data_IF_725935915065
#
_entry.id   IF_725935915065
#
_cell.length_a   1.000
_cell.length_b   1.000
_cell.length_c   1.000
_cell.angle_alpha   90.00
_cell.angle_beta   90.00
_cell.angle_gamma   90.00
#
_symmetry.space_group_name_H-M   'P 1'
#
loop_
_entity.id
_entity.type
_entity.pdbx_description
1 polymer ?
#
# COMPACT_ATOMS: atom_id res chain seq x y z
N UNK A 1 -11.60 -3.87 -14.86
CA UNK A 1 -10.29 -3.55 -14.64
C UNK A 1 -10.10 -2.43 -13.98
N UNK A 2 -8.87 -2.43 -13.46
CA UNK A 2 -8.47 -1.28 -12.48
C UNK A 2 -8.04 0.16 -13.18
N UNK A 3 -8.92 1.06 -12.46
CA UNK A 3 -8.66 2.15 -12.87
C UNK A 3 -7.39 3.29 -12.21
N UNK A 4 -6.56 3.27 -12.86
CA UNK A 4 -4.60 3.96 -12.92
C UNK A 4 -5.19 5.00 -12.46
N UNK A 5 -4.29 5.73 -11.62
CA UNK A 5 -4.29 7.39 -11.71
C UNK A 5 -3.26 7.65 -12.80
N UNK A 6 -4.24 8.41 -13.58
CA UNK A 6 -2.86 8.87 -15.14
C UNK A 6 -1.67 9.85 -14.96
N UNK A 7 -1.79 10.69 -13.19
CA UNK A 7 -1.08 11.40 -12.95
C UNK A 7 0.28 10.64 -11.72
N UNK A 8 0.40 9.54 -11.76
CA UNK A 8 1.10 8.84 -10.99
C UNK A 8 2.57 8.30 -11.91
N UNK A 9 3.66 8.98 -11.61
CA UNK A 9 4.96 8.04 -12.10
C UNK A 9 5.63 7.23 -11.31
N UNK A 10 5.84 5.72 -11.50
CA UNK A 10 6.22 5.04 -10.70
C UNK A 10 8.09 5.59 -11.13
N UNK A 11 8.76 5.77 -11.61
CA UNK A 11 10.08 6.48 -12.00
C UNK A 11 10.47 7.28 -11.01
N UNK A 12 9.57 8.11 -10.20
CA UNK A 12 9.65 9.21 -9.28
C UNK A 12 9.48 8.98 -7.81
N UNK A 13 9.64 7.30 -7.82
CA UNK A 13 10.10 6.56 -6.30
C UNK A 13 10.88 6.75 -5.70
N UNK A 14 10.66 6.79 -4.36
CA UNK A 14 11.76 7.49 -3.45
C UNK A 14 10.86 6.30 -2.16
N UNK A 15 11.36 5.75 -1.26
CA UNK A 15 11.33 5.07 -0.15
C UNK A 15 10.48 6.08 0.75
N UNK A 16 10.55 7.15 0.79
CA UNK A 16 9.70 8.29 1.67
C UNK A 16 8.61 8.95 0.95
N UNK A 17 8.61 9.01 -0.48
CA UNK A 17 7.60 9.58 -1.34
C UNK A 17 7.12 9.07 -2.90
N UNK A 18 5.77 9.18 -3.11
CA UNK A 18 5.73 8.79 -4.24
C UNK A 18 5.39 10.37 -5.16
N UNK A 19 5.33 10.39 -6.22
CA UNK A 19 5.11 11.27 -7.31
C UNK A 19 3.94 11.26 -8.10
N UNK A 20 2.77 11.94 -7.42
CA UNK A 20 1.49 12.40 -8.46
C UNK A 20 1.83 13.97 -8.57
N UNK A 21 1.36 13.92 -10.24
CA UNK A 21 1.51 15.26 -10.74
C UNK A 21 -0.64 16.21 -10.36
N UNK A 22 -0.52 16.56 -9.33
CA UNK A 22 -1.80 17.36 -8.54
C UNK A 22 -1.93 18.93 -10.06
N UNK A 23 -1.39 19.07 -11.11
CA UNK A 23 -1.57 20.20 -11.69
C UNK A 23 -2.80 20.53 -12.51
N UNK A 24 -3.40 19.38 -12.58
CA UNK A 24 -4.75 18.89 -13.02
C UNK A 24 -6.02 19.06 -12.34
N UNK A 25 -5.54 18.89 -10.75
CA UNK A 25 -6.84 18.72 -9.60
C UNK A 25 -8.04 19.73 -9.96
N UNK A 26 -8.80 19.22 -10.05
CA UNK A 26 -10.00 19.95 -9.57
C UNK A 26 -11.11 19.51 -8.55
N UNK A 27 -12.21 20.48 -8.28
CA UNK A 27 -13.34 19.98 -7.75
C UNK A 27 -14.85 20.14 -8.08
N UNK A 28 -15.11 18.65 -8.18
CA UNK A 28 -16.43 18.28 -8.99
C UNK A 28 -17.78 18.48 -7.96
N UNK A 29 -18.33 19.10 -7.95
CA UNK A 29 -19.89 19.24 -7.40
C UNK A 29 -21.37 19.24 -8.31
N UNK A 30 -22.10 17.78 -8.13
CA UNK A 30 -23.22 18.41 -8.86
C UNK A 30 -24.20 17.28 -8.45
N UNK A 31 -25.37 16.94 -8.95
CA UNK A 31 -26.48 15.96 -8.42
C UNK A 31 -25.54 14.31 -8.53
N UNK A 32 -24.74 14.03 -9.27
CA UNK A 32 -24.06 12.84 -8.65
C UNK A 32 -22.97 12.99 -7.38
N UNK A 33 -22.57 14.16 -7.26
CA UNK A 33 -21.42 14.39 -5.68
C UNK A 33 -21.45 15.70 -5.35
N UNK A 34 -23.18 15.63 -4.53
CA UNK A 34 -23.36 16.79 -3.72
C UNK A 34 -22.98 17.53 -3.10
N UNK A 35 -22.00 16.32 -2.49
CA UNK A 35 -20.81 17.19 -1.30
C UNK A 35 -19.28 17.12 -1.90
N UNK A 36 -18.91 17.36 -3.33
CA UNK A 36 -18.06 17.41 -3.95
C UNK A 36 -17.06 16.27 -3.64
N UNK A 37 -16.24 16.57 -4.97
CA UNK A 37 -15.19 15.50 -4.81
C UNK A 37 -13.75 15.97 -5.46
N UNK A 38 -12.83 15.71 -5.30
CA UNK A 38 -11.24 16.07 -5.99
C UNK A 38 -12.10 15.12 -7.24
N UNK A 39 -11.20 15.54 -8.42
CA UNK A 39 -10.96 15.11 -9.59
C UNK A 39 -9.22 15.36 -10.60
N UNK A 40 -9.06 14.92 -11.18
CA UNK A 40 -8.09 15.09 -12.28
C UNK A 40 -8.46 14.68 -13.22
N UNK A 41 -7.95 16.31 -14.04
CA UNK A 41 -8.56 16.46 -15.59
C UNK A 41 -8.14 15.84 -16.41
N UNK A 42 -8.53 14.77 -17.45
CA UNK A 42 -7.86 14.11 -18.56
C UNK A 42 -7.77 15.01 -19.72
N UNK A 43 -7.01 15.19 -20.24
CA UNK A 43 -7.54 15.75 -21.52
C UNK A 43 -7.62 15.16 -22.79
N UNK A 44 -8.66 15.69 -22.90
CA UNK A 44 -9.20 14.12 -24.30
C UNK A 44 -9.84 12.92 -23.86
N UNK A 45 -9.79 12.79 -22.68
CA UNK A 45 -10.73 11.49 -22.04
C UNK A 45 -11.38 12.26 -20.59
N UNK A 46 -11.98 10.54 -20.09
CA UNK A 46 -13.21 11.49 -19.11
C UNK A 46 -12.06 11.96 -17.58
N UNK A 47 -12.78 12.87 -16.87
CA UNK A 47 -12.06 13.41 -15.52
C UNK A 47 -11.96 11.82 -14.55
N UNK A 48 -10.71 11.86 -14.08
CA UNK A 48 -10.71 10.55 -13.15
C UNK A 48 -11.17 11.25 -11.53
N UNK A 49 -11.83 10.92 -11.32
CA UNK A 49 -13.02 11.04 -10.49
C UNK A 49 -12.12 10.71 -8.93
N UNK A 50 -12.08 10.85 -7.46
CA UNK A 50 -11.15 10.15 -6.87
C UNK A 50 -12.79 9.66 -6.17
N UNK A 51 -12.55 8.12 -5.60
CA UNK A 51 -13.07 7.32 -4.92
C UNK A 51 -13.76 8.06 -3.49
N UNK A 52 -14.52 7.49 -2.87
CA UNK A 52 -15.08 7.46 -1.39
C UNK A 52 -14.12 6.77 0.04
N UNK A 53 -12.57 6.38 -0.87
CA UNK A 53 -11.72 6.01 -0.08
C UNK A 53 -10.98 6.86 0.66
N UNK A 54 -11.64 7.83 1.46
CA UNK A 54 -10.66 8.75 2.17
C UNK A 54 -11.36 8.74 3.67
N UNK A 55 -10.20 9.09 4.83
CA UNK A 55 -10.52 9.03 5.97
C UNK A 55 -11.71 9.97 6.39
N UNK A 56 -12.18 9.69 7.26
CA UNK A 56 -12.93 10.91 8.00
C UNK A 56 -12.16 11.14 9.06
N UNK A 57 -11.92 12.53 9.83
CA UNK A 57 -11.30 12.58 11.11
C UNK A 57 -11.89 14.05 11.12
N UNK A 58 -12.49 14.10 12.64
CA UNK A 58 -12.67 14.84 13.43
C UNK A 58 -14.27 15.87 12.25
N UNK A 59 -15.03 14.72 12.01
CA UNK A 59 -16.16 15.42 11.22
C UNK A 59 -16.02 15.74 10.00
N UNK A 60 -14.59 15.86 9.26
CA UNK A 60 -14.06 16.09 7.84
C UNK A 60 -13.66 15.20 7.24
N UNK A 61 -14.00 14.91 5.61
CA UNK A 61 -13.01 14.46 4.93
C UNK A 61 -11.70 15.11 5.26
N UNK A 62 -10.73 14.00 4.60
CA UNK A 62 -9.25 14.20 4.92
C UNK A 62 -8.59 13.52 3.36
N UNK A 63 -7.99 14.38 2.86
CA UNK A 63 -7.10 13.64 1.43
C UNK A 63 -5.73 14.07 1.84
N UNK A 64 -5.00 13.66 1.03
CA UNK A 64 -3.55 13.89 1.04
C UNK A 64 -3.01 15.30 0.99
N UNK A 65 -2.40 16.03 2.14
CA UNK A 65 -1.92 17.05 2.04
C UNK A 65 -1.72 17.72 0.69
N UNK A 66 -0.85 17.12 0.03
CA UNK A 66 -0.47 17.15 -1.12
C UNK A 66 -1.42 18.17 -2.03
N UNK A 67 -2.60 16.72 -2.23
CA UNK A 67 -3.53 17.14 -2.99
C UNK A 67 -4.68 18.27 -2.74
N UNK A 68 -4.93 18.52 -1.40
CA UNK A 68 -5.42 19.18 -0.43
C UNK A 68 -4.69 20.79 -0.63
N UNK A 69 -3.67 21.08 -0.91
CA UNK A 69 -3.33 22.21 -1.16
C UNK A 69 -3.19 22.45 -2.80
N UNK A 70 -3.45 21.18 -3.66
CA UNK A 70 -3.28 21.68 -5.04
C UNK A 70 -4.52 22.02 -5.44
N UNK A 71 -5.60 21.64 -4.24
CA UNK A 71 -7.55 22.41 -4.37
C UNK A 71 -7.00 23.65 -4.39
N UNK A 72 -6.48 24.02 -3.36
CA UNK A 72 -6.27 25.76 -3.34
C UNK A 72 -5.68 25.87 -4.72
N UNK A 73 -4.29 25.80 -4.94
CA UNK A 73 -3.21 26.25 -5.36
C UNK A 73 -4.04 26.33 -6.71
N UNK A 74 -4.87 25.36 -7.39
CA UNK A 74 -5.27 25.40 -8.60
C UNK A 74 -6.42 26.26 -8.81
N UNK A 75 -7.28 27.26 -7.75
CA UNK A 75 -8.02 27.52 -7.98
C UNK A 75 -9.46 26.46 -8.09
N UNK A 76 -9.61 25.79 -7.75
CA UNK A 76 -10.52 24.59 -7.84
C UNK A 76 -11.19 24.55 -6.33
N UNK A 77 -10.91 25.20 -5.44
CA UNK A 77 -11.35 25.79 -4.51
C UNK A 77 -11.13 27.03 -3.65
N UNK A 78 -11.44 27.82 -3.23
CA UNK A 78 -11.02 28.71 -2.71
C UNK A 78 -11.32 29.18 -1.17
N UNK A 79 -11.05 30.12 -0.18
CA UNK A 79 -11.22 29.97 1.31
C UNK A 79 -12.55 29.98 1.54
N UNK A 80 -13.26 30.87 0.62
CA UNK A 80 -14.49 31.22 0.24
C UNK A 80 -14.97 30.32 0.24
N UNK A 81 -15.03 29.37 -0.81
CA UNK A 81 -16.18 28.22 -1.48
C UNK A 81 -15.46 26.75 -0.57
N UNK A 82 -14.84 26.75 0.15
CA UNK A 82 -14.08 25.51 1.00
C UNK A 82 -15.42 24.97 1.53
N UNK A 83 -15.87 23.71 1.12
CA UNK A 83 -16.37 23.06 2.14
C UNK A 83 -15.94 22.81 3.66
N UNK A 84 -17.25 23.00 4.22
CA UNK A 84 -17.20 22.72 5.98
C UNK A 84 -17.06 21.12 6.43
N UNK A 85 -17.51 20.28 5.53
CA UNK A 85 -17.10 18.89 5.53
C UNK A 85 -15.32 18.36 5.01
N UNK A 86 -15.09 19.30 4.48
CA UNK A 86 -13.47 19.25 4.03
C UNK A 86 -12.23 19.84 4.88
N UNK A 87 -11.21 18.75 5.01
CA UNK A 87 -10.25 19.74 5.58
C UNK A 87 -9.47 20.46 5.07
N UNK A 88 -9.22 21.32 5.70
CA UNK A 88 -8.36 22.73 5.18
C UNK A 88 -6.66 22.15 5.12
N UNK A 89 -6.31 23.50 3.75
CA UNK A 89 -4.80 22.74 3.65
C UNK A 89 -4.14 22.78 4.77
N UNK A 90 -3.67 23.51 6.09
CA UNK A 90 -3.37 23.13 7.18
C UNK A 90 -3.87 22.13 7.89
N UNK A 91 -5.42 21.94 7.92
CA UNK A 91 -5.32 20.81 8.75
C UNK A 91 -4.81 19.36 8.26
N UNK A 92 -5.12 19.25 7.09
CA UNK A 92 -4.71 17.99 6.17
C UNK A 92 -2.88 18.13 6.27
N UNK A 93 -2.36 19.33 5.86
CA UNK A 93 -0.89 19.01 6.61
C UNK A 93 -0.36 18.80 7.74
N UNK A 94 -1.06 19.04 8.98
CA UNK A 94 -1.21 19.09 10.40
C UNK A 94 -1.03 17.46 10.37
N UNK A 95 -2.10 16.85 10.15
CA UNK A 95 -2.89 15.80 10.43
C UNK A 95 -2.18 14.79 9.12
N UNK A 96 -1.84 14.99 8.30
CA UNK A 96 -1.43 13.64 7.51
C UNK A 96 -0.10 12.85 7.68
N UNK A 97 0.89 13.66 8.86
CA UNK A 97 1.52 12.41 9.36
C UNK A 97 1.25 11.61 10.41
N UNK A 98 0.62 11.56 11.24
CA UNK A 98 -0.43 10.74 11.76
C UNK A 98 -0.84 9.35 10.89
N UNK A 99 -1.03 9.26 9.31
CA UNK A 99 -1.40 8.76 8.62
C UNK A 99 0.02 8.09 7.60
N UNK A 100 1.17 8.68 7.38
CA UNK A 100 2.22 7.90 6.95
C UNK A 100 3.29 7.49 7.77
N UNK A 101 3.98 6.58 7.78
CA UNK A 101 4.58 5.64 8.77
C UNK A 101 6.37 5.56 7.99
N UNK A 102 6.26 5.98 6.38
CA UNK A 102 7.57 5.89 6.33
C UNK A 102 9.05 6.94 6.50
N UNK A 103 8.62 7.64 7.64
CA UNK A 103 9.65 8.29 8.29
C UNK A 103 9.76 7.52 9.99
N UNK A 104 9.27 6.64 10.07
CA UNK A 104 9.17 6.01 11.48
C UNK A 104 10.31 4.82 11.56
N UNK A 105 10.37 4.33 10.07
CA UNK A 105 11.07 2.76 10.28
C UNK A 105 12.54 3.49 10.88
N UNK A 106 13.32 4.17 10.58
CA UNK A 106 14.98 4.04 11.27
C UNK A 106 14.49 3.61 12.70
N UNK A 107 13.65 4.12 13.51
CA UNK A 107 13.29 4.06 14.96
C UNK A 107 13.31 2.43 15.13
N UNK A 108 13.04 1.38 14.60
CA UNK A 108 13.02 0.03 14.35
C UNK A 108 14.04 -0.59 14.44
N UNK A 109 15.36 0.39 13.80
CA UNK A 109 16.48 -0.38 14.04
C UNK A 109 17.01 -0.06 15.36
N UNK A 110 16.70 0.63 16.48
CA UNK A 110 17.04 1.05 17.33
C UNK A 110 16.34 -0.01 18.45
N UNK A 111 14.83 0.66 18.36
CA UNK A 111 14.29 0.47 19.22
C UNK A 111 13.89 -1.26 19.48
N UNK A 112 13.86 -2.22 18.04
CA UNK A 112 13.01 -3.25 17.96
C UNK A 112 13.96 -4.18 16.93
N UNK A 113 15.48 -4.25 17.01
CA UNK A 113 16.74 -4.68 16.27
C UNK A 113 16.06 -6.15 15.83
N UNK A 114 16.09 -6.71 16.55
CA UNK A 114 15.14 -8.13 16.51
C UNK A 114 14.16 -8.45 15.85
N UNK A 115 13.76 -7.43 15.06
CA UNK A 115 12.15 -7.62 15.06
C UNK A 115 12.16 -8.35 13.48
N UNK A 116 11.36 -9.11 12.99
CA UNK A 116 10.94 -10.31 12.07
C UNK A 116 9.51 -9.58 12.03
N UNK A 117 9.57 -8.71 9.73
CA UNK A 117 8.65 -8.91 9.70
C UNK A 117 8.72 -9.50 8.13
N UNK A 118 6.81 -9.77 7.95
CA UNK A 118 6.68 -10.67 6.92
C UNK A 118 6.13 -9.13 6.20
N UNK A 119 5.56 -9.14 4.90
CA UNK A 119 4.95 -8.24 4.35
C UNK A 119 3.51 -9.22 3.05
N UNK A 120 2.80 -9.20 3.24
CA UNK A 120 1.79 -10.46 2.93
C UNK A 120 0.96 -9.53 1.83
N UNK A 121 0.75 -9.79 0.55
CA UNK A 121 0.43 -9.19 -1.01
C UNK A 121 0.26 -9.85 -1.60
N UNK A 122 -1.32 -9.50 -2.51
CA UNK A 122 -1.58 -10.08 -3.11
C UNK A 122 -0.63 -9.52 -5.04
N UNK A 123 -1.64 -10.28 -6.37
CA UNK A 123 -0.41 -9.89 -7.79
C UNK A 123 -1.68 -8.35 -7.95
N UNK A 124 -2.39 -8.80 -7.67
CA UNK A 124 -3.58 -7.56 -7.81
C UNK A 124 -4.48 -7.18 -6.48
N UNK A 125 -4.06 -6.35 -6.22
CA UNK A 125 -5.04 -5.57 -5.29
C UNK A 125 -6.07 -5.00 -5.27
N UNK A 126 -6.87 -4.78 -4.36
CA UNK A 126 -8.41 -4.13 -4.50
C UNK A 126 -8.44 -2.87 -4.24
N UNK A 127 -7.04 -2.08 -3.91
CA UNK A 127 -7.51 -0.87 -3.33
C UNK A 127 -6.40 -0.19 -4.04
N UNK A 128 -5.26 -0.75 -4.05
CA UNK A 128 -3.71 -0.12 -4.69
C UNK A 128 -3.58 -0.88 -5.59
N UNK A 129 -4.04 0.02 -6.75
CA UNK A 129 -3.66 -0.96 -8.57
C UNK A 129 -2.73 -0.74 -9.02
N UNK A 130 -1.90 0.47 -8.73
CA UNK A 130 -0.24 0.43 -9.00
C UNK A 130 0.71 -0.97 -9.12
N UNK A 131 1.31 -0.81 -10.44
CA UNK A 131 1.52 -2.21 -11.12
C UNK A 131 2.89 -2.49 -10.36
N UNK A 132 3.86 -1.23 -9.56
CA UNK A 132 5.06 -1.54 -8.83
C UNK A 132 4.88 -1.93 -7.65
N UNK A 133 3.47 -1.44 -7.00
CA UNK A 133 3.00 -1.98 -5.57
C UNK A 133 3.60 -0.92 -4.57
N UNK A 134 4.19 0.39 -4.95
CA UNK A 134 5.16 1.16 -4.20
C UNK A 134 4.51 1.36 -2.45
N UNK A 135 3.17 1.16 -2.29
CA UNK A 135 2.95 0.54 -0.69
C UNK A 135 3.98 -0.53 -0.23
N UNK A 136 4.48 -1.93 -1.01
CA UNK A 136 5.25 -2.99 -0.13
C UNK A 136 6.27 -2.04 -0.79
N UNK A 137 7.13 -1.56 -1.34
CA UNK A 137 8.45 -1.20 -1.86
C UNK A 137 8.70 -0.03 -1.19
N UNK A 138 7.55 0.99 -0.46
CA UNK A 138 8.19 1.29 0.77
C UNK A 138 8.11 0.81 2.53
N UNK A 139 7.34 -0.27 2.13
CA UNK A 139 7.27 -0.74 3.10
C UNK A 139 8.66 -2.07 3.56
N UNK A 140 8.91 -2.11 2.16
CA UNK A 140 9.98 -3.09 2.18
C UNK A 140 11.69 -2.33 2.61
N UNK A 141 11.37 -1.16 1.93
CA UNK A 141 12.92 -0.24 2.19
C UNK A 141 12.67 0.18 3.47
N UNK A 142 11.51 0.86 4.10
CA UNK A 142 11.52 1.04 5.69
C UNK A 142 12.12 -0.26 6.49
N UNK A 143 11.61 -1.38 6.25
CA UNK A 143 11.61 -2.69 7.63
C UNK A 143 13.21 -2.67 7.09
N UNK A 144 13.88 -3.41 5.85
CA UNK A 144 14.80 -4.21 5.65
C UNK A 144 15.62 -2.94 5.21
N UNK A 145 16.06 -2.27 4.43
CA UNK A 145 17.19 -1.49 3.89
C UNK A 145 17.40 -0.23 4.86
N UNK A 146 16.14 0.67 5.82
CA UNK A 146 16.41 1.25 6.50
C UNK A 146 16.23 0.74 7.80
N UNK A 147 15.82 0.38 8.45
CA UNK A 147 15.79 -0.38 9.65
C UNK A 147 16.96 -1.44 9.70
N UNK A 148 17.26 -2.53 8.75
CA UNK A 148 18.50 -3.36 8.69
C UNK A 148 17.55 -4.82 9.05
N UNK A 149 16.24 -5.10 9.21
CA UNK A 149 15.30 -5.85 9.93
C UNK A 149 15.45 -7.07 8.84
N UNK A 150 15.13 -8.08 9.32
CA UNK A 150 14.82 -9.65 8.08
C UNK A 150 13.57 -9.58 7.99
N UNK A 151 13.04 -9.00 6.44
CA UNK A 151 11.61 -8.82 6.30
C UNK A 151 12.07 -9.99 4.80
N UNK A 152 10.58 -10.64 5.12
CA UNK A 152 10.10 -11.09 3.33
C UNK A 152 9.00 -10.96 2.72
N UNK A 153 8.71 -11.21 1.94
CA UNK A 153 7.64 -10.82 0.97
C UNK A 153 6.70 -12.69 0.76
N UNK A 154 5.78 -12.82 1.42
CA UNK A 154 4.61 -13.54 0.79
C UNK A 154 5.57 -14.82 2.04
N UNK A 155 4.46 -15.36 2.55
CA UNK A 155 4.70 -16.87 3.09
C UNK A 155 5.83 -17.77 2.33
N UNK A 156 6.60 -18.92 2.53
CA UNK A 156 6.60 -19.95 2.32
C UNK A 156 6.17 -21.03 1.51
N UNK A 157 5.66 -20.92 0.28
CA UNK A 157 4.51 -21.98 -0.11
C UNK A 157 3.85 -22.88 0.69
N UNK A 158 4.97 -23.56 0.89
CA UNK A 158 4.97 -25.02 1.93
C UNK A 158 3.65 -24.97 3.15
N UNK A 159 3.76 -23.60 3.65
CA UNK A 159 2.61 -22.90 4.65
C UNK A 159 1.07 -23.14 3.98
N UNK A 160 1.33 -22.63 2.75
CA UNK A 160 0.17 -22.15 1.92
C UNK A 160 -0.70 -23.55 1.53
N UNK A 161 0.39 -24.26 0.97
CA UNK A 161 -0.24 -25.99 0.17
C UNK A 161 -0.35 -26.57 1.34
N UNK A 162 -0.25 -26.23 2.90
CA UNK A 162 -0.67 -27.25 4.20
C UNK A 162 -2.07 -26.67 4.31
N UNK A 163 -2.42 -25.79 3.68
CA UNK A 163 -3.83 -24.97 3.99
C UNK A 163 -4.78 -24.73 2.64
N UNK A 164 -4.20 -25.35 1.56
CA UNK A 164 -4.81 -24.75 0.44
C UNK A 164 -4.56 -25.74 -0.44
N UNK A 165 -6.18 -27.05 -1.56
CA UNK A 165 -5.34 -27.88 -1.96
C UNK A 165 -4.02 -27.41 -3.50
N UNK A 166 -3.12 -28.55 -4.22
CA UNK A 166 -2.50 -28.21 -4.23
C UNK A 166 -2.84 -27.82 -5.99
N UNK A 167 -2.21 -26.43 -6.47
CA UNK A 167 -2.46 -26.42 -8.08
C UNK A 167 -2.51 -24.25 -7.73
N UNK A 168 -2.38 -24.18 -6.29
CA UNK A 168 -2.29 -22.45 -6.90
C UNK A 168 -1.01 -21.95 -6.84
N UNK A 169 -0.68 -21.18 -7.66
CA UNK A 169 0.90 -21.09 -7.63
C UNK A 169 0.95 -19.88 -6.59
N UNK A 170 1.50 -19.96 -5.79
CA UNK A 170 2.64 -19.15 -3.97
C UNK A 170 3.79 -18.63 -5.19
N UNK A 171 3.69 -17.07 -4.77
CA UNK A 171 5.34 -16.87 -5.05
C UNK A 171 6.35 -17.76 -4.02
N UNK A 172 7.63 -18.16 -4.01
CA UNK A 172 8.39 -18.35 -3.41
C UNK A 172 9.52 -17.84 -3.49
N UNK A 173 9.34 -16.37 -2.63
CA UNK A 173 10.18 -15.17 -2.04
C UNK A 173 11.13 -15.30 -1.55
N UNK A 174 12.39 -15.62 -1.41
CA UNK A 174 13.38 -15.71 -0.16
C UNK A 174 13.43 -14.51 0.42
N UNK A 175 13.70 -14.85 2.10
CA UNK A 175 13.85 -13.58 3.07
C UNK A 175 14.92 -12.91 2.68
N UNK A 176 14.79 -11.71 2.62
CA UNK A 176 15.78 -10.35 2.56
C UNK A 176 16.20 -10.50 0.70
N UNK A 177 14.97 -10.68 -0.49
CA UNK A 177 15.05 -10.53 -1.25
C UNK A 177 14.29 -9.80 -2.13
N UNK A 178 14.13 -8.60 -2.79
CA UNK A 178 12.86 -8.02 -3.67
C UNK A 178 12.88 -8.32 -5.46
N UNK A 179 11.92 -7.53 -5.82
CA UNK A 179 12.12 -7.97 -7.58
C UNK A 179 13.48 -7.17 -7.55
N UNK A 180 14.50 -7.50 -8.61
CA UNK A 180 15.28 -6.71 -9.03
C UNK A 180 14.47 -5.03 -10.24
N UNK A 181 13.44 -5.06 -10.20
CA UNK A 181 12.53 -4.34 -10.85
C UNK A 181 11.19 -4.34 -10.41
N UNK A 182 10.96 -3.55 -9.75
CA UNK A 182 9.55 -2.90 -9.29
C UNK A 182 8.30 -3.23 -9.73
N UNK A 183 8.93 -3.00 -10.84
CA UNK A 183 7.57 -2.97 -12.20
C UNK A 183 6.70 -4.19 -12.11
N UNK A 184 7.85 -5.76 -12.07
CA UNK A 184 7.48 -6.27 -12.11
C UNK A 184 6.53 -7.33 -10.58
N UNK A 185 6.74 -6.12 -9.24
CA UNK A 185 6.20 -6.50 -8.14
C UNK A 185 5.11 -8.02 -8.32
N UNK A 186 4.14 -7.67 -9.15
CA UNK A 186 3.09 -8.63 -9.22
C UNK A 186 2.90 -10.02 -9.42
N UNK A 187 4.43 -10.33 -9.85
CA UNK A 187 5.15 -11.39 -10.18
C UNK A 187 5.23 -12.23 -8.60
N UNK A 188 6.21 -11.48 -7.35
CA UNK A 188 6.08 -11.57 -6.43
C UNK A 188 5.23 -11.76 -5.50
N UNK A 189 3.95 -11.20 -5.31
CA UNK A 189 2.59 -11.49 -4.66
C UNK A 189 1.62 -12.42 -5.37
N UNK A 190 1.06 -13.20 -4.48
CA UNK A 190 0.08 -14.78 -4.56
C UNK A 190 -1.31 -14.28 -5.19
N UNK A 191 -1.33 -14.87 -6.35
CA UNK A 191 -2.92 -15.22 -6.99
C UNK A 191 -3.93 -15.39 -6.33
N UNK A 192 -4.85 -14.66 -6.24
CA UNK A 192 -6.09 -15.16 -5.72
C UNK A 192 -7.34 -14.55 -6.73
N UNK A 193 -7.92 -16.14 -7.00
CA UNK A 193 -8.84 -15.69 -8.09
C UNK A 193 -10.10 -14.81 -7.28
N UNK A 194 -10.86 -13.82 -8.23
CA UNK A 194 -12.02 -13.27 -7.38
C UNK A 194 -13.02 -14.01 -6.78
N UNK A 195 -12.98 -13.98 -5.69
CA UNK A 195 -14.07 -14.38 -4.93
C UNK A 195 -13.39 -15.39 -3.91
N UNK A 196 -12.31 -15.74 -4.11
CA UNK A 196 -11.21 -16.83 -3.37
C UNK A 196 -11.12 -16.27 -1.88
N UNK A 197 -11.15 -17.08 -0.75
CA UNK A 197 -10.80 -17.37 0.61
C UNK A 197 -8.72 -16.86 0.50
N UNK A 198 -8.21 -16.83 -0.53
CA UNK A 198 -7.01 -16.86 -0.63
C UNK A 198 -6.18 -16.16 0.00
N UNK A 199 -6.89 -14.98 0.10
CA UNK A 199 -6.43 -13.49 1.15
C UNK A 199 -6.72 -13.85 2.09
N UNK A 200 -7.42 -14.33 2.80
CA UNK A 200 -7.80 -15.07 4.38
C UNK A 200 -6.11 -16.20 5.00
N UNK A 201 -6.29 -16.96 3.49
CA UNK A 201 -5.10 -18.39 4.22
C UNK A 201 -4.04 -17.64 4.17
N UNK A 202 -3.51 -16.86 2.88
CA UNK A 202 -2.22 -16.07 2.99
C UNK A 202 -1.72 -16.02 4.08
N UNK A 203 -2.82 -14.91 4.41
CA UNK A 203 -2.37 -14.15 5.80
C UNK A 203 -2.37 -15.08 6.68
N UNK A 204 -3.08 -16.24 7.19
CA UNK A 204 -3.09 -17.42 7.95
C UNK A 204 -1.69 -18.31 7.86
N UNK A 205 -1.38 -18.81 6.40
CA UNK A 205 -0.28 -19.08 6.32
C UNK A 205 1.15 -18.42 6.70
N UNK A 206 1.04 -17.21 6.70
CA UNK A 206 2.02 -16.25 7.18
C UNK A 206 1.95 -15.94 8.72
N UNK A 207 0.76 -15.98 9.11
CA UNK A 207 0.77 -16.11 10.66
C UNK A 207 1.61 -17.49 11.09
N UNK A 208 1.27 -18.02 11.18
CA UNK A 208 1.85 -19.75 11.36
C UNK A 208 3.15 -20.21 10.98
N UNK A 209 3.47 -19.76 9.99
CA UNK A 209 4.91 -19.57 9.49
C UNK A 209 5.60 -18.69 10.38
N UNK A 210 5.15 -17.53 10.72
CA UNK A 210 6.23 -16.71 11.67
C UNK A 210 6.14 -17.33 13.07
N UNK A 211 5.51 -17.94 13.67
CA UNK A 211 5.02 -18.55 14.81
C UNK A 211 6.34 -19.42 14.58
N UNK A 212 5.82 -20.39 13.70
CA UNK A 212 6.72 -21.25 13.85
C UNK A 212 8.35 -21.05 13.68
N UNK A 213 8.83 -19.99 12.79
CA UNK A 213 9.90 -19.76 12.91
C UNK A 213 10.54 -19.40 14.42
N UNK A 214 9.35 -18.46 15.37
CA UNK A 214 9.50 -17.80 16.50
C UNK A 214 10.41 -19.36 17.10
N UNK A 215 8.85 -20.15 17.48
CA UNK A 215 9.17 -21.22 17.73
C UNK A 215 10.32 -22.32 18.03
N UNK A 216 11.08 -22.69 16.32
CA UNK A 216 11.66 -23.19 16.34
C UNK A 216 13.72 -22.66 16.40
N UNK A 217 13.39 -21.32 16.80
CA UNK A 217 14.32 -20.52 16.51
C UNK A 217 15.19 -20.55 15.14
N UNK A 218 13.85 -20.62 13.53
CA UNK A 218 14.35 -20.97 12.39
C UNK A 218 14.20 -19.50 11.43
N UNK A 219 15.33 -18.79 11.31
CA UNK A 219 15.24 -17.78 10.34
C UNK A 219 15.91 -17.80 9.06
N UNK A 220 15.63 -19.36 8.49
CA UNK A 220 16.42 -19.58 7.41
C UNK A 220 15.67 -18.70 6.55
N UNK A 221 16.51 -18.45 4.87
CA UNK A 221 15.76 -17.53 4.26
C UNK A 221 14.72 -18.34 3.61
N UNK A 222 14.44 -19.32 3.63
CA UNK A 222 13.57 -20.51 3.02
C UNK A 222 13.31 -21.27 3.64
N UNK A 223 12.24 -21.86 3.42
CA UNK A 223 11.88 -23.20 4.17
C UNK A 223 11.35 -24.29 3.15
N UNK A 224 11.88 -25.44 3.21
CA UNK A 224 11.20 -26.67 2.00
C UNK A 224 10.54 -27.33 2.49
N UNK A 225 9.80 -27.31 3.47
CA UNK A 225 8.68 -27.72 4.70
C UNK A 225 8.48 -26.78 5.64
N UNK A 226 7.06 -27.30 6.34
CA UNK A 226 6.30 -26.84 7.32
C UNK A 226 6.89 -26.87 8.53
N UNK A 227 7.41 -26.35 9.75
CA UNK A 227 8.34 -26.58 10.61
C UNK A 227 8.07 -27.47 12.04
N UNK A 228 6.40 -27.44 11.77
CA UNK A 228 5.46 -28.11 12.52
C UNK A 228 4.32 -28.54 11.75
N UNK A 229 3.91 -29.93 11.77
CA UNK A 229 2.44 -30.60 11.37
C UNK A 229 1.50 -30.47 12.46
N UNK A 230 0.15 -29.78 11.67
CA UNK A 230 -1.02 -29.93 12.16
C UNK A 230 -2.12 -30.23 11.99
#
# INVERSE_FOLDING_TARGET
TPVFNPYYYPEDYTPTNIHIDYSTVGWLQNEEYPDGRPYFAVPGGPDYILSYKHPRLWGKDYWSAALTQALLDNGALTRETWPRNLATPEEAAANWPFRTTVHNYPLLADVLPDLKVMLVFASVDHVQVAVDKPHIHQAYDGFHHTAGLWCRLNPDPVYVENLVKPGNAFPDNTANTEPSDWMNARAWGYRAPQGSHLNTLAALAAVAEMVDRVRADNWKPNLSRVLFEY
#
